data_IF_163165441829
#
_entry.id   IF_163165441829
#
_cell.length_a   1.000
_cell.length_b   1.000
_cell.length_c   1.000
_cell.angle_alpha   90.00
_cell.angle_beta   90.00
_cell.angle_gamma   90.00
#
_symmetry.space_group_name_H-M   'P 1'
#
loop_
_entity.id
_entity.type
_entity.pdbx_description
1 polymer ?
#
# COMPACT_ATOMS: atom_id res chain seq x y z
N UNK A 1 -12.38 -36.52 5.28
CA UNK A 1 -12.27 -34.52 5.60
C UNK A 1 -11.38 -34.70 6.48
N UNK A 2 -10.17 -34.07 6.46
CA UNK A 2 -9.26 -33.30 7.05
C UNK A 2 -9.67 -32.20 7.84
N UNK A 3 -9.86 -32.57 9.08
CA UNK A 3 -9.88 -31.18 9.98
C UNK A 3 -8.66 -29.73 9.20
N UNK A 4 -9.38 -28.92 9.64
CA UNK A 4 -8.85 -27.60 9.83
C UNK A 4 -7.46 -27.23 10.37
N UNK A 5 -6.73 -27.21 10.14
CA UNK A 5 -5.16 -27.30 11.30
C UNK A 5 -5.64 -25.47 11.79
N UNK A 6 -5.85 -25.64 13.32
CA UNK A 6 -5.59 -24.39 13.58
C UNK A 6 -4.62 -23.77 14.54
N UNK A 7 -3.89 -22.86 13.74
CA UNK A 7 -2.68 -22.44 14.53
C UNK A 7 -2.54 -20.98 14.83
N UNK A 8 -2.68 -20.75 16.17
CA UNK A 8 -3.51 -19.44 16.81
C UNK A 8 -2.44 -18.58 17.09
N UNK A 9 -1.34 -19.44 17.25
CA UNK A 9 0.26 -18.70 17.60
C UNK A 9 0.47 -17.88 16.58
N UNK A 10 0.40 -18.75 15.17
CA UNK A 10 0.70 -17.83 13.59
C UNK A 10 0.13 -16.96 13.50
N UNK A 11 -1.47 -17.22 13.71
CA UNK A 11 -2.66 -16.25 13.19
C UNK A 11 -2.70 -14.59 14.19
N UNK A 12 -2.00 -15.08 15.66
CA UNK A 12 -1.44 -13.92 16.65
C UNK A 12 -0.68 -12.99 16.10
N UNK A 13 0.45 -13.44 15.09
CA UNK A 13 1.90 -12.79 14.88
C UNK A 13 1.02 -12.42 13.50
N UNK A 14 0.56 -13.27 13.06
CA UNK A 14 -0.03 -12.23 11.43
C UNK A 14 -0.82 -11.46 11.55
N UNK A 15 -1.19 -11.40 12.66
CA UNK A 15 -2.43 -9.86 12.88
C UNK A 15 -1.84 -8.42 13.74
N UNK A 16 -0.77 -9.13 14.54
CA UNK A 16 0.45 -7.87 14.64
C UNK A 16 1.32 -7.25 13.62
N UNK A 17 1.63 -8.55 12.74
CA UNK A 17 2.45 -8.06 11.49
C UNK A 17 1.31 -6.75 10.34
N UNK A 18 0.31 -7.47 10.40
CA UNK A 18 -0.64 -6.78 9.84
C UNK A 18 -1.09 -5.02 9.98
N UNK A 19 -1.14 -5.17 11.76
CA UNK A 19 -1.01 -4.03 12.22
C UNK A 19 0.22 -2.89 11.98
N UNK A 20 0.90 -3.60 12.04
CA UNK A 20 2.58 -2.76 11.87
C UNK A 20 3.15 -2.32 10.69
N UNK A 21 2.27 -3.15 9.49
CA UNK A 21 2.65 -3.10 7.98
C UNK A 21 1.55 -1.88 7.58
N UNK A 22 0.28 -1.63 8.24
CA UNK A 22 -0.37 -0.60 7.71
C UNK A 22 0.32 0.42 8.63
N UNK A 23 0.61 0.21 9.77
CA UNK A 23 1.27 1.79 10.69
C UNK A 23 2.30 2.08 9.77
N UNK A 24 3.41 1.67 9.20
CA UNK A 24 4.80 1.77 8.48
C UNK A 24 4.34 2.11 7.12
N UNK A 25 2.81 1.44 6.52
CA UNK A 25 2.64 1.90 4.88
C UNK A 25 2.22 3.45 5.04
N UNK A 26 1.12 3.81 6.37
CA UNK A 26 0.27 4.90 7.10
C UNK A 26 1.67 6.39 6.64
N UNK A 27 2.56 6.22 7.45
CA UNK A 27 3.80 6.93 7.60
C UNK A 27 4.68 7.41 6.49
N UNK A 28 5.13 5.65 5.64
CA UNK A 28 5.57 6.36 4.56
C UNK A 28 5.01 6.98 3.33
N UNK A 29 3.35 6.79 3.23
CA UNK A 29 2.43 7.96 2.56
C UNK A 29 3.20 9.23 3.04
N UNK A 30 2.65 9.41 4.57
CA UNK A 30 2.99 10.72 4.98
C UNK A 30 4.34 11.61 4.87
N UNK A 31 5.43 10.55 4.71
CA UNK A 31 6.58 11.16 4.74
C UNK A 31 6.76 11.69 3.04
N UNK A 32 6.41 10.54 2.09
CA UNK A 32 6.16 11.48 0.73
C UNK A 32 5.42 12.50 0.43
N UNK A 33 4.47 13.22 1.41
CA UNK A 33 2.84 13.76 1.16
C UNK A 33 2.25 13.13 -0.25
N UNK A 34 2.06 12.05 0.47
CA UNK A 34 1.10 11.16 -0.89
C UNK A 34 -0.71 11.39 -0.49
N UNK A 35 -0.67 11.55 0.81
CA UNK A 35 -1.94 12.17 1.04
C UNK A 35 -2.78 13.40 0.73
N UNK A 36 -3.28 13.28 -0.04
CA UNK A 36 -3.81 14.40 -0.71
C UNK A 36 -5.34 14.32 -0.11
N UNK A 37 -6.54 13.34 -0.46
CA UNK A 37 -7.84 13.33 0.12
C UNK A 37 -8.10 11.92 1.47
N UNK A 38 -6.94 11.27 2.09
CA UNK A 38 -6.78 10.99 2.87
C UNK A 38 -7.79 9.36 2.16
N UNK A 39 -7.81 9.02 0.94
CA UNK A 39 -8.37 7.94 0.44
C UNK A 39 -7.38 6.25 0.66
N UNK A 40 -6.42 6.67 0.15
CA UNK A 40 -5.06 6.00 0.12
C UNK A 40 -4.87 5.51 1.78
N UNK A 41 -5.13 6.40 2.40
CA UNK A 41 -4.77 6.27 3.80
C UNK A 41 -5.99 5.48 4.47
N UNK A 42 -7.48 5.58 4.27
CA UNK A 42 -8.41 5.01 4.84
C UNK A 42 -8.37 3.91 4.14
N UNK A 43 -7.97 3.37 3.16
CA UNK A 43 -8.09 1.85 3.09
C UNK A 43 -6.80 1.09 2.96
N UNK A 44 -5.47 1.68 3.35
CA UNK A 44 -4.65 1.13 4.31
C UNK A 44 -5.11 0.55 5.81
N UNK A 45 -6.17 1.29 6.14
CA UNK A 45 -6.91 0.73 7.58
C UNK A 45 -7.34 -0.08 7.22
N UNK A 46 -7.47 -1.24 6.62
CA UNK A 46 -8.60 -2.64 6.11
C UNK A 46 -7.81 -3.60 6.18
N UNK A 47 -6.41 -3.59 6.37
CA UNK A 47 -5.31 -4.90 6.43
C UNK A 47 -6.29 -5.67 7.37
N UNK A 48 -5.93 -7.09 6.62
CA UNK A 48 -6.52 -8.24 7.94
C UNK A 48 -6.24 -9.50 7.09
N UNK A 49 -6.26 -10.41 8.59
CA UNK A 49 -5.75 -11.65 8.22
C UNK A 49 -6.68 -12.90 8.12
N UNK A 50 -6.86 -13.09 6.49
CA UNK A 50 -7.82 -14.55 6.85
C UNK A 50 -7.23 -16.00 6.83
N UNK A 51 -7.89 -16.62 7.12
CA UNK A 51 -7.55 -18.23 7.36
C UNK A 51 -8.81 -18.78 6.87
N UNK A 52 -8.05 -19.07 5.57
CA UNK A 52 -8.68 -20.11 4.41
C UNK A 52 -7.98 -21.85 4.56
N UNK A 53 -9.03 -22.62 5.17
CA UNK A 53 -8.33 -24.46 4.91
C UNK A 53 -7.25 -24.07 5.17
N UNK A 54 -5.93 -24.16 5.10
CA UNK A 54 -4.37 -24.23 5.64
C UNK A 54 -3.73 -23.29 5.04
N UNK A 55 -4.50 -22.02 4.61
CA UNK A 55 -3.63 -20.69 4.02
C UNK A 55 -3.59 -19.57 4.95
N UNK A 56 -2.84 -19.34 5.63
CA UNK A 56 -2.51 -18.53 6.44
C UNK A 56 -2.07 -17.20 5.44
N UNK A 57 -3.18 -15.81 5.38
CA UNK A 57 -2.70 -14.98 4.58
C UNK A 57 -3.20 -13.33 4.97
N UNK A 58 -2.43 -12.41 5.17
CA UNK A 58 -2.50 -11.47 5.45
C UNK A 58 -2.60 -10.61 4.03
N UNK A 59 -4.03 -9.78 3.95
CA UNK A 59 -4.43 -9.21 2.40
C UNK A 59 -4.41 -7.85 2.86
N UNK A 60 -4.16 -6.77 2.07
CA UNK A 60 -4.38 -5.54 2.22
C UNK A 60 -4.92 -5.03 0.82
N UNK A 61 -6.11 -4.36 1.48
CA UNK A 61 -7.21 -4.00 0.41
C UNK A 61 -6.44 -2.50 0.12
N UNK A 62 -6.13 -2.04 -1.35
CA UNK A 62 -6.09 -0.70 -1.96
C UNK A 62 -6.79 -0.69 -2.90
N UNK A 63 -7.44 0.67 -3.22
CA UNK A 63 -7.87 1.70 -4.01
C UNK A 63 -7.42 1.12 -5.35
N UNK A 64 -7.79 0.75 -6.58
CA UNK A 64 -7.12 0.59 -7.81
C UNK A 64 -5.99 1.51 -8.29
N UNK A 65 -5.65 2.81 -7.73
CA UNK A 65 -4.85 3.53 -8.29
C UNK A 65 -3.41 3.51 -7.36
N UNK A 66 -3.33 2.80 -6.54
CA UNK A 66 -2.24 2.65 -5.92
C UNK A 66 -0.88 2.35 -6.43
N UNK A 67 -1.01 1.60 -7.71
CA UNK A 67 0.04 0.92 -8.37
C UNK A 67 0.66 2.47 -9.19
N UNK A 68 -0.31 3.63 -9.55
CA UNK A 68 -0.22 4.29 -10.30
C UNK A 68 1.25 5.60 -9.44
N UNK A 69 0.51 5.76 -7.69
CA UNK A 69 1.70 6.28 -6.71
C UNK A 69 2.54 5.68 -6.47
N UNK A 70 2.25 4.13 -6.00
CA UNK A 70 4.13 3.03 -5.51
C UNK A 70 5.11 2.84 -6.94
N UNK A 71 4.32 2.67 -7.69
CA UNK A 71 5.10 2.53 -9.54
C UNK A 71 5.26 3.65 -9.78
N UNK A 72 4.55 4.68 -9.99
CA UNK A 72 4.37 5.58 -10.84
C UNK A 72 3.83 5.54 -12.20
N UNK A 73 4.23 6.30 -12.94
CA UNK A 73 3.46 6.05 -14.56
C UNK A 73 4.83 6.95 -15.50
N UNK A 74 5.03 5.89 -16.48
CA UNK A 74 5.87 6.63 -17.56
C UNK A 74 4.86 7.50 -18.82
N UNK A 75 5.61 8.68 -18.76
CA UNK A 75 4.96 9.88 -19.84
C UNK A 75 5.55 9.24 -21.34
N UNK A 76 4.70 10.27 -22.17
CA UNK A 76 5.42 10.28 -23.64
C UNK A 76 6.81 10.20 -24.04
N UNK A 77 7.79 10.83 -22.98
CA UNK A 77 8.99 10.84 -23.11
C UNK A 77 9.58 9.62 -22.26
N UNK A 78 8.83 9.13 -21.84
CA UNK A 78 10.02 8.38 -20.66
C UNK A 78 9.15 6.82 -20.72
N UNK A 79 8.87 6.83 -22.25
CA UNK A 79 8.53 5.11 -23.04
C UNK A 79 6.68 4.86 -22.64
N UNK A 80 6.30 5.69 -22.73
CA UNK A 80 4.58 5.37 -22.99
C UNK A 80 4.12 6.73 -24.38
N UNK A 81 4.46 6.33 -25.18
CA UNK A 81 4.00 7.41 -26.48
C UNK A 81 2.68 7.77 -26.73
N UNK A 82 1.94 7.08 -26.30
CA UNK A 82 0.30 6.59 -26.40
C UNK A 82 -0.37 7.46 -25.09
N UNK A 83 0.37 7.54 -24.23
CA UNK A 83 0.01 8.13 -23.24
C UNK A 83 -0.87 9.54 -23.03
N UNK A 84 -2.56 9.30 -22.52
CA UNK A 84 -3.25 10.57 -22.76
C UNK A 84 -2.98 11.10 -21.51
N UNK A 85 -3.88 12.31 -21.88
CA UNK A 85 -3.91 13.60 -20.59
C UNK A 85 -4.85 12.88 -19.37
N UNK A 86 -4.15 13.07 -18.50
CA UNK A 86 -5.16 12.22 -17.20
C UNK A 86 -6.42 12.87 -16.66
N UNK A 87 -7.20 12.67 -16.35
CA UNK A 87 -8.29 13.05 -15.78
C UNK A 87 -8.46 14.33 -15.10
N UNK A 88 -9.01 16.08 -16.03
CA UNK A 88 -8.70 16.92 -16.08
C UNK A 88 -9.40 17.23 -13.88
N UNK A 89 -10.72 17.16 -13.64
CA UNK A 89 -11.09 17.24 -12.73
C UNK A 89 -10.70 16.48 -12.11
N UNK A 90 -9.90 15.15 -11.79
CA UNK A 90 -8.92 14.71 -10.50
C UNK A 90 -7.70 15.65 -10.57
N UNK A 91 -7.49 15.64 -11.31
CA UNK A 91 -5.97 16.88 -10.97
C UNK A 91 -6.31 18.46 -10.37
N UNK A 92 -7.81 18.70 -11.06
CA UNK A 92 -7.75 20.04 -9.97
C UNK A 92 -8.59 20.26 -8.93
N UNK A 93 -9.43 18.44 -8.56
CA UNK A 93 -9.28 18.43 -7.15
C UNK A 93 -8.37 18.48 -6.56
N UNK A 94 -7.25 17.91 -6.92
CA UNK A 94 -6.08 17.23 -5.67
C UNK A 94 -5.21 18.89 -5.60
N UNK A 95 -5.60 19.72 -6.82
CA UNK A 95 -4.52 21.05 -6.82
C UNK A 95 -5.75 21.98 -6.09
N UNK A 96 -6.61 21.30 -5.95
CA UNK A 96 -7.85 22.59 -4.59
C UNK A 96 -7.55 22.10 -3.11
N UNK A 97 -7.39 20.69 -2.92
CA UNK A 97 -7.39 19.71 -2.00
C UNK A 97 -5.59 20.37 -1.24
N UNK A 98 -4.62 20.53 -2.05
CA UNK A 98 -3.46 20.69 -1.39
C UNK A 98 -3.32 22.43 -2.25
N UNK A 99 -3.69 23.30 -1.29
CA UNK A 99 -3.42 24.87 -1.77
C UNK A 99 -1.79 25.09 -1.73
N UNK A 100 -1.32 24.38 -0.76
CA UNK A 100 0.48 24.64 -0.34
C UNK A 100 1.06 24.20 -1.50
N UNK A 101 0.81 24.15 -2.32
CA UNK A 101 1.44 23.30 -3.92
C UNK A 101 1.91 24.37 -4.74
N UNK A 102 3.44 24.57 -4.25
CA UNK A 102 4.42 26.00 -4.99
C UNK A 102 3.64 26.03 -6.15
N UNK A 103 3.83 27.10 -6.83
CA UNK A 103 3.14 27.53 -8.23
C UNK A 103 4.34 28.33 -8.40
N UNK A 104 4.65 27.53 -9.28
CA UNK A 104 6.40 27.66 -10.24
C UNK A 104 5.98 29.37 -10.88
N UNK A 105 4.97 29.63 -11.32
CA UNK A 105 5.41 30.49 -12.51
C UNK A 105 4.14 31.37 -12.66
N UNK A 106 4.05 32.75 -13.35
CA UNK A 106 2.86 34.00 -13.16
C UNK A 106 2.98 33.90 -14.60
N UNK A 107 1.37 33.89 -15.37
CA UNK A 107 1.26 33.99 -16.35
C UNK A 107 0.90 35.51 -16.40
N UNK A 108 1.64 36.29 -17.42
CA UNK A 108 1.58 37.66 -17.60
C UNK A 108 1.56 38.67 -16.71
N UNK A 109 2.22 38.35 -15.05
CA UNK A 109 2.28 39.07 -14.14
C UNK A 109 1.06 38.44 -13.26
N UNK A 110 0.03 37.72 -13.63
CA UNK A 110 -1.35 37.04 -12.59
C UNK A 110 -0.35 35.97 -11.88
N UNK A 111 -1.43 35.97 -10.82
CA UNK A 111 -1.09 34.27 -10.27
C UNK A 111 -1.72 33.68 -10.81
N UNK A 112 -1.43 32.00 -11.19
CA UNK A 112 -2.03 31.06 -11.61
C UNK A 112 -3.23 30.69 -11.27
N UNK A 113 -4.58 30.35 -12.03
CA UNK A 113 -5.19 29.95 -11.36
C UNK A 113 -5.11 28.62 -11.41
N UNK A 114 -6.26 27.65 -10.38
CA UNK A 114 -6.08 26.38 -10.23
C UNK A 114 -6.33 25.45 -11.43
N UNK A 115 -7.35 25.88 -12.30
CA UNK A 115 -7.39 25.62 -13.86
C UNK A 115 -6.48 25.59 -14.68
N UNK A 116 -5.52 26.43 -14.49
CA UNK A 116 -4.74 26.43 -15.39
C UNK A 116 -3.16 25.95 -14.50
N UNK A 117 -3.17 26.07 -13.49
CA UNK A 117 -2.20 24.74 -12.92
C UNK A 117 -2.47 23.53 -12.99
N UNK A 118 -3.71 22.89 -12.24
CA UNK A 118 -3.99 21.74 -12.59
C UNK A 118 -3.78 21.29 -14.32
N UNK A 119 -3.82 22.20 -15.21
CA UNK A 119 -3.57 22.19 -16.62
C UNK A 119 -2.42 21.68 -17.12
N UNK A 120 -0.83 22.59 -16.21
CA UNK A 120 0.02 22.34 -16.35
C UNK A 120 0.65 20.96 -15.58
N UNK A 121 -0.03 20.70 -14.79
CA UNK A 121 0.78 18.94 -13.67
C UNK A 121 -0.11 18.18 -14.87
N UNK A 122 -1.06 17.77 -15.37
CA UNK A 122 -1.93 17.56 -16.39
C UNK A 122 -0.65 17.01 -17.70
N UNK A 123 -0.16 18.22 -18.08
CA UNK A 123 0.80 18.54 -19.47
C UNK A 123 1.97 17.31 -18.83
N UNK A 124 2.79 18.08 -17.21
CA UNK A 124 4.04 17.06 -17.10
C UNK A 124 3.34 15.84 -16.84
N UNK A 125 2.71 15.28 -16.46
CA UNK A 125 2.31 13.81 -16.20
C UNK A 125 2.36 13.48 -17.40
N UNK A 126 1.40 14.13 -18.66
CA UNK A 126 1.25 13.01 -19.93
C UNK A 126 2.90 13.08 -20.25
N UNK A 127 3.44 14.03 -20.72
CA UNK A 127 4.92 14.25 -20.98
C UNK A 127 6.24 13.16 -20.54
N UNK A 128 6.07 13.07 -19.12
CA UNK A 128 7.31 12.67 -18.40
C UNK A 128 6.73 11.04 -17.57
N UNK A 129 5.57 11.07 -17.30
CA UNK A 129 5.10 10.34 -15.96
C UNK A 129 5.19 10.78 -14.96
N UNK A 130 4.98 10.28 -13.97
CA UNK A 130 4.93 10.49 -12.33
C UNK A 130 6.05 9.61 -12.26
N UNK A 131 6.81 9.92 -10.87
CA UNK A 131 8.14 9.11 -10.05
C UNK A 131 7.35 8.32 -9.05
N UNK A 132 7.49 6.86 -9.25
CA UNK A 132 6.90 6.07 -8.03
C UNK A 132 7.51 6.83 -6.27
N UNK A 133 7.12 6.25 -5.88
CA UNK A 133 7.72 6.01 -4.45
C UNK A 133 8.25 4.89 -3.45
N UNK A 134 7.42 3.64 -4.02
CA UNK A 134 7.87 2.37 -3.79
C UNK A 134 7.49 1.96 -2.03
N UNK A 135 6.27 3.19 -1.61
CA UNK A 135 5.94 2.95 -0.02
C UNK A 135 5.66 1.39 0.00
N UNK A 136 4.72 1.10 -0.55
CA UNK A 136 3.88 -0.06 -0.22
C UNK A 136 5.21 -1.54 -0.21
N UNK A 137 6.24 -1.14 -1.08
CA UNK A 137 7.13 -2.40 -1.21
C UNK A 137 8.25 -2.28 -0.29
N UNK A 138 8.45 -1.09 0.10
CA UNK A 138 9.49 -0.88 1.13
C UNK A 138 8.83 -1.27 2.79
N UNK A 139 7.41 -0.56 2.96
CA UNK A 139 6.75 -1.47 4.14
C UNK A 139 6.57 -2.44 4.22
N UNK A 140 6.37 -3.40 3.06
CA UNK A 140 6.39 -4.72 2.73
C UNK A 140 7.58 -5.24 3.36
N UNK A 141 8.72 -4.89 2.70
CA UNK A 141 10.20 -5.81 2.92
C UNK A 141 10.68 -5.47 4.54
N UNK A 142 10.46 -4.33 5.03
CA UNK A 142 10.70 -4.11 6.43
C UNK A 142 9.76 -4.94 7.48
N UNK A 143 8.73 -4.85 6.80
CA UNK A 143 7.64 -5.70 8.03
C UNK A 143 7.81 -7.65 7.72
N UNK A 144 8.62 -7.68 6.70
CA UNK A 144 8.92 -9.14 6.21
C UNK A 144 9.80 -9.38 7.32
N UNK A 145 10.78 -9.33 6.57
CA UNK A 145 12.27 -9.07 7.59
C UNK A 145 12.40 -8.99 9.39
N UNK A 146 11.26 -7.98 9.63
CA UNK A 146 11.21 -7.89 11.81
C UNK A 146 10.11 -9.12 12.21
N UNK A 147 9.53 -9.85 10.99
CA UNK A 147 8.33 -10.70 11.53
C UNK A 147 8.74 -12.17 11.04
N UNK A 148 10.24 -12.61 10.58
CA UNK A 148 10.66 -13.47 9.94
C UNK A 148 10.91 -14.88 11.08
N UNK A 149 11.49 -14.04 11.90
CA UNK A 149 12.00 -15.02 13.05
C UNK A 149 10.32 -15.27 13.95
N UNK A 150 9.65 -14.52 14.02
CA UNK A 150 8.92 -14.78 14.90
C UNK A 150 7.54 -15.69 14.43
N UNK A 151 7.18 -15.60 13.03
CA UNK A 151 6.59 -16.11 12.31
C UNK A 151 6.98 -18.19 12.21
N UNK A 152 8.38 -18.55 12.13
CA UNK A 152 8.75 -19.03 12.35
C UNK A 152 8.91 -19.89 13.69
N UNK A 153 8.88 -19.30 14.99
CA UNK A 153 8.62 -19.61 15.75
C UNK A 153 7.31 -20.36 16.25
N UNK A 154 6.56 -19.52 16.18
CA UNK A 154 4.95 -19.52 16.15
C UNK A 154 4.24 -20.39 15.57
N UNK A 155 4.88 -21.01 14.33
CA UNK A 155 4.49 -21.94 12.99
C UNK A 155 5.45 -23.39 14.38
N UNK A 156 6.07 -23.14 14.64
CA UNK A 156 7.13 -24.16 15.10
C UNK A 156 6.19 -24.72 16.53
N UNK A 157 6.33 -23.39 17.18
CA UNK A 157 4.78 -24.13 18.16
C UNK A 157 3.50 -24.90 18.19
N UNK A 158 2.80 -24.08 17.03
CA UNK A 158 1.78 -24.17 16.85
C UNK A 158 1.88 -26.01 16.45
N UNK A 159 2.81 -26.11 15.54
CA UNK A 159 3.58 -27.94 14.62
C UNK A 159 3.45 -28.91 15.81
N UNK A 160 4.22 -28.16 16.97
CA UNK A 160 4.57 -29.24 17.85
C UNK A 160 3.42 -29.48 18.84
N UNK A 161 2.73 -28.17 19.50
CA UNK A 161 1.50 -28.46 19.56
C UNK A 161 0.20 -29.38 19.05
N UNK A 162 0.71 -30.19 17.94
CA UNK A 162 -0.47 -31.27 17.23
C UNK A 162 0.59 -31.73 17.14
N UNK A 163 1.40 -32.16 17.17
CA UNK A 163 2.24 -33.65 17.54
C UNK A 163 2.02 -34.03 18.82
N UNK A 164 2.28 -33.32 19.39
CA UNK A 164 2.20 -33.53 21.00
C UNK A 164 0.82 -34.45 21.18
N UNK A 165 -0.39 -33.87 20.99
CA UNK A 165 -1.78 -34.03 21.06
C UNK A 165 -2.16 -35.12 20.03
N UNK A 166 -1.85 -35.38 18.57
CA UNK A 166 -1.89 -36.11 18.04
C UNK A 166 -1.56 -37.71 19.14
N UNK A 167 0.09 -37.54 19.18
CA UNK A 167 0.94 -38.65 19.60
C UNK A 167 -0.44 -38.79 21.16
N UNK A 168 -0.60 -38.29 22.03
CA UNK A 168 -1.10 -38.34 23.00
C UNK A 168 -2.66 -39.33 22.89
N UNK A 169 -3.40 -39.28 21.87
CA UNK A 169 -4.65 -39.84 21.51
C UNK A 169 -4.19 -41.50 20.82
N UNK A 170 -2.84 -41.19 19.94
CA UNK A 170 -2.72 -42.64 19.55
C UNK A 170 -2.27 -43.31 21.43
N UNK A 171 -1.71 -42.98 22.15
CA UNK A 171 -1.41 -43.82 23.36
C UNK A 171 -2.71 -44.41 24.16
N UNK A 172 -3.61 -43.66 23.73
CA UNK A 172 -5.15 -44.38 24.40
C UNK A 172 -5.54 -45.42 23.41
#
# INVERSE_FOLDING_TARGET
MYAAVNLPELEAVLQEMAVDFRALYEANLLEHDRIAAGELFKMAATTRVEVEDTVYEVTVDLPNYWKYIDEGTKGRKTGNPNRKFPPFNAILKWVQIKPTLPRPFTLKGREVTDKQFAGWVGGKIMYYGTKGTHDLEQARDEVVEKYRERIAEALGHDALYYLVNYAADFAR
#
